data_IF_729850643665
#
_entry.id   IF_729850643665
#
_cell.length_a   1.000
_cell.length_b   1.000
_cell.length_c   1.000
_cell.angle_alpha   90.00
_cell.angle_beta   90.00
_cell.angle_gamma   90.00
#
_symmetry.space_group_name_H-M   'P 1'
#
loop_
_entity.id
_entity.type
_entity.pdbx_description
1 polymer ?
#
# COMPACT_ATOMS: atom_id res chain seq x y z
N UNK A 1 -34.23 34.24 8.88
CA UNK A 1 -33.08 33.75 9.37
C UNK A 1 -32.61 32.79 8.56
N UNK A 2 -31.26 32.96 7.88
CA UNK A 2 -30.40 31.98 7.34
C UNK A 2 -30.10 30.81 7.72
N UNK A 3 -30.79 29.30 7.39
CA UNK A 3 -29.64 28.26 7.54
C UNK A 3 -28.46 27.82 6.45
N UNK A 4 -27.56 28.10 7.35
CA UNK A 4 -25.90 27.36 7.09
C UNK A 4 -26.31 26.28 6.73
N UNK A 5 -26.69 25.53 5.17
CA UNK A 5 -26.21 24.41 4.79
C UNK A 5 -25.19 23.96 4.91
N UNK A 6 -24.86 23.56 5.85
CA UNK A 6 -23.37 22.73 5.92
C UNK A 6 -23.25 21.85 4.83
N UNK A 7 -22.57 21.67 3.76
CA UNK A 7 -22.48 20.66 2.74
C UNK A 7 -20.93 19.80 2.75
N UNK A 8 -20.94 18.88 2.17
CA UNK A 8 -19.34 17.76 2.49
C UNK A 8 -17.73 19.00 1.78
N UNK A 9 -18.21 19.83 0.71
CA UNK A 9 -17.09 20.46 0.47
C UNK A 9 -17.17 21.97 1.29
N UNK A 10 -17.94 22.17 2.53
CA UNK A 10 -17.68 23.15 3.66
C UNK A 10 -16.72 22.55 4.46
N UNK A 11 -16.22 21.12 4.60
CA UNK A 11 -15.09 20.65 5.18
C UNK A 11 -13.81 21.19 5.00
N UNK A 12 -13.17 22.05 6.10
CA UNK A 12 -12.05 22.62 5.62
C UNK A 12 -10.81 21.43 6.04
N UNK A 13 -11.20 21.09 6.98
CA UNK A 13 -9.97 20.39 7.63
C UNK A 13 -11.17 19.22 8.37
N UNK A 14 -10.55 17.39 8.32
CA UNK A 14 -11.17 16.62 8.98
C UNK A 14 -10.12 15.94 9.78
N UNK A 15 -10.02 16.25 11.06
CA UNK A 15 -9.09 15.74 12.12
C UNK A 15 -9.43 14.63 12.42
N UNK A 16 -8.77 13.57 12.20
CA UNK A 16 -8.81 12.03 12.88
C UNK A 16 -7.87 11.90 13.68
N UNK A 17 -8.14 11.81 15.19
CA UNK A 17 -6.93 11.17 16.15
C UNK A 17 -6.72 10.16 15.69
N UNK A 18 -5.65 9.80 15.80
CA UNK A 18 -4.60 8.46 15.42
C UNK A 18 -4.42 7.54 16.61
N UNK A 19 -4.85 6.15 16.27
CA UNK A 19 -5.24 5.71 17.40
C UNK A 19 -3.79 5.35 18.34
N UNK A 20 -4.42 5.54 19.84
CA UNK A 20 -2.98 5.87 20.92
C UNK A 20 -1.74 4.71 20.74
N UNK A 21 -2.29 3.82 19.77
CA UNK A 21 -0.44 3.08 19.88
C UNK A 21 -0.14 3.25 18.26
N UNK A 22 -0.35 4.65 17.40
CA UNK A 22 0.14 4.83 16.43
C UNK A 22 1.22 5.91 16.92
N UNK A 23 2.36 5.76 16.74
CA UNK A 23 3.17 6.95 17.41
C UNK A 23 3.93 7.47 15.90
N UNK A 24 4.28 6.47 15.22
CA UNK A 24 4.78 7.44 14.29
C UNK A 24 3.83 8.15 13.29
N UNK A 25 3.71 9.31 13.11
CA UNK A 25 2.81 10.71 12.50
C UNK A 25 3.07 10.11 11.01
N UNK A 26 1.42 10.83 10.41
CA UNK A 26 1.36 10.54 9.10
C UNK A 26 2.46 11.69 8.01
N UNK A 27 2.83 12.82 8.87
CA UNK A 27 3.30 13.02 7.92
C UNK A 27 5.12 12.39 7.71
N UNK A 28 5.26 12.40 8.90
CA UNK A 28 7.14 11.48 8.93
C UNK A 28 6.89 9.87 7.91
N UNK A 29 5.85 9.29 8.27
CA UNK A 29 5.42 8.27 7.44
C UNK A 29 5.04 8.19 5.81
N UNK A 30 4.46 9.59 5.88
CA UNK A 30 4.98 10.16 4.03
C UNK A 30 5.80 10.46 3.34
N UNK A 31 7.10 10.69 4.13
CA UNK A 31 8.07 10.97 4.30
C UNK A 31 8.99 10.09 4.13
N UNK A 32 8.63 9.15 4.91
CA UNK A 32 9.56 7.84 4.87
C UNK A 32 9.44 6.96 3.62
N UNK A 33 7.93 7.03 3.54
CA UNK A 33 7.25 6.06 2.09
C UNK A 33 7.85 6.90 0.68
N UNK A 34 7.82 7.93 0.76
CA UNK A 34 8.47 8.81 -0.60
C UNK A 34 9.95 8.56 -0.99
N UNK A 35 10.58 8.61 0.01
CA UNK A 35 11.89 8.34 -0.12
C UNK A 35 12.36 6.69 -0.19
N UNK A 36 11.52 5.64 0.01
CA UNK A 36 11.78 4.66 -0.37
C UNK A 36 11.29 4.60 -1.95
N UNK A 37 10.06 5.12 -2.21
CA UNK A 37 9.78 5.03 -3.77
C UNK A 37 10.25 5.57 -4.32
N UNK A 38 11.43 7.07 -4.52
CA UNK A 38 12.35 7.51 -4.93
C UNK A 38 13.29 6.97 -4.70
N UNK A 39 13.85 5.77 -4.24
CA UNK A 39 14.91 4.94 -4.25
C UNK A 39 14.59 4.00 -5.49
N UNK A 40 13.33 2.99 -5.07
CA UNK A 40 12.85 2.27 -6.18
C UNK A 40 13.01 2.83 -7.94
N UNK A 41 12.37 4.20 -8.19
CA UNK A 41 12.61 4.78 -8.62
C UNK A 41 13.44 4.80 -9.64
N UNK A 42 14.56 5.11 -8.75
CA UNK A 42 16.12 5.05 -8.97
C UNK A 42 16.34 3.40 -10.11
N UNK A 43 15.98 2.65 -9.68
CA UNK A 43 16.25 1.02 -10.37
C UNK A 43 15.04 1.07 -11.42
N UNK A 44 15.74 0.98 -13.20
CA UNK A 44 15.31 1.34 -14.33
C UNK A 44 13.91 0.01 -14.15
N UNK A 45 14.27 -1.25 -13.67
CA UNK A 45 13.52 -2.02 -13.71
C UNK A 45 12.29 -2.21 -13.11
N UNK A 46 12.72 -0.99 -11.61
CA UNK A 46 11.77 -1.41 -10.82
C UNK A 46 10.90 -0.14 -11.27
N UNK A 47 10.97 0.56 -11.81
CA UNK A 47 10.39 2.05 -12.34
C UNK A 47 9.60 1.35 -13.52
N UNK A 48 9.79 0.52 -14.37
CA UNK A 48 9.15 0.04 -15.47
C UNK A 48 8.47 -1.19 -14.70
N UNK A 49 8.36 -1.69 -13.54
CA UNK A 49 7.36 -2.66 -12.65
C UNK A 49 6.51 -1.24 -12.16
N UNK A 50 6.41 -0.55 -11.93
CA UNK A 50 5.83 0.60 -11.04
C UNK A 50 4.66 1.38 -11.97
N UNK A 51 5.62 1.43 -13.41
CA UNK A 51 4.49 1.70 -14.42
C UNK A 51 3.75 1.00 -15.20
N UNK A 52 3.89 -0.32 -15.25
CA UNK A 52 3.63 -1.36 -15.82
C UNK A 52 3.49 -1.55 -17.09
N UNK A 53 4.22 -0.53 -17.71
CA UNK A 53 4.07 -0.32 -19.54
C UNK A 53 3.62 0.80 -19.60
N UNK A 54 3.25 1.50 -18.70
CA UNK A 54 1.86 2.77 -19.29
C UNK A 54 2.48 3.97 -18.95
N UNK A 55 2.30 4.67 -19.74
CA UNK A 55 2.78 6.29 -19.45
C UNK A 55 2.07 7.24 -19.37
N UNK A 56 1.75 7.38 -17.85
CA UNK A 56 0.44 7.85 -17.34
C UNK A 56 1.05 8.22 -15.81
N UNK A 57 0.62 9.47 -15.18
CA UNK A 57 0.99 9.78 -13.99
C UNK A 57 0.55 8.45 -12.79
N UNK A 58 1.62 8.27 -11.82
CA UNK A 58 1.37 7.30 -10.96
C UNK A 58 0.44 7.94 -9.76
N UNK A 59 -0.38 7.58 -9.41
CA UNK A 59 -1.59 8.08 -8.11
C UNK A 59 -0.88 7.20 -6.93
N UNK A 60 -0.98 8.18 -5.93
CA UNK A 60 -0.18 7.42 -4.47
C UNK A 60 -1.54 7.82 -3.59
N UNK A 61 -1.84 6.15 -2.86
CA UNK A 61 -2.55 6.60 -1.74
C UNK A 61 -2.03 6.14 -0.36
N UNK A 62 -2.17 6.83 0.64
CA UNK A 62 -1.33 6.48 1.78
C UNK A 62 -3.01 6.37 2.82
N UNK A 63 -2.86 5.21 3.54
CA UNK A 63 -3.80 4.95 4.72
C UNK A 63 -2.78 4.38 5.62
N UNK A 64 -3.68 4.17 7.32
CA UNK A 64 -3.65 3.47 8.31
C UNK A 64 -4.34 2.25 8.18
N UNK A 65 -4.44 1.16 8.47
CA UNK A 65 -4.44 -0.18 8.95
C UNK A 65 -4.33 -1.16 9.91
N UNK A 66 -4.90 -2.26 10.14
CA UNK A 66 -3.91 -3.16 10.86
C UNK A 66 -3.38 -4.20 10.18
N UNK A 67 -2.40 -4.46 10.67
CA UNK A 67 -1.49 -5.89 9.94
C UNK A 67 -2.47 -7.10 9.43
N UNK A 68 -3.62 -7.47 10.84
CA UNK A 68 -4.44 -8.44 10.55
C UNK A 68 -5.45 -8.21 9.78
N UNK A 69 -5.91 -6.93 8.96
CA UNK A 69 -6.92 -6.96 8.46
C UNK A 69 -6.35 -6.90 6.51
N UNK A 70 -4.99 -6.25 6.72
CA UNK A 70 -4.13 -6.53 5.60
C UNK A 70 -3.90 -7.85 4.96
N UNK A 71 -3.20 -8.51 6.21
CA UNK A 71 -3.08 -10.15 5.82
C UNK A 71 -4.54 -10.44 5.29
N UNK A 72 -5.46 -10.44 6.06
CA UNK A 72 -6.81 -10.80 5.49
C UNK A 72 -7.11 -10.32 4.71
N UNK A 73 -7.24 -9.31 3.99
CA UNK A 73 -8.13 -8.97 2.58
C UNK A 73 -6.53 -9.69 1.32
N UNK A 74 -5.53 -9.11 1.73
CA UNK A 74 -4.63 -9.53 0.63
C UNK A 74 -4.67 -11.24 0.67
N UNK A 75 -5.06 -12.23 1.33
CA UNK A 75 -5.09 -14.04 1.25
C UNK A 75 -6.21 -13.72 0.59
N UNK A 76 -7.49 -12.99 0.80
CA UNK A 76 -8.25 -13.16 0.39
C UNK A 76 -9.16 -12.86 -1.18
N UNK A 77 -7.89 -12.35 -1.34
CA UNK A 77 -7.66 -11.80 -2.90
C UNK A 77 -6.76 -12.55 -4.05
N UNK A 78 -6.15 -13.19 -2.96
CA UNK A 78 -4.73 -13.85 -3.63
C UNK A 78 -5.28 -15.35 -4.35
N UNK A 79 -6.92 -15.90 -4.58
CA UNK A 79 -7.28 -16.72 -4.82
C UNK A 79 -8.59 -16.50 -5.80
N UNK A 80 -8.67 -16.86 -6.73
CA UNK A 80 -9.55 -16.32 -7.63
C UNK A 80 -9.87 -17.75 -7.97
N UNK A 81 -11.33 -18.16 -8.35
CA UNK A 81 -11.62 -19.88 -8.77
C UNK A 81 -11.11 -20.62 -8.35
N UNK A 82 -10.47 -20.75 -7.41
CA UNK A 82 -10.00 -21.85 -6.76
C UNK A 82 -8.52 -22.18 -7.68
N UNK A 83 -7.90 -20.78 -7.89
CA UNK A 83 -6.48 -20.30 -8.57
C UNK A 83 -5.78 -19.49 -7.93
N UNK A 84 -4.34 -19.80 -7.17
CA UNK A 84 -3.55 -18.87 -6.68
C UNK A 84 -3.24 -17.88 -7.51
N UNK A 85 -3.55 -16.74 -7.82
CA UNK A 85 -3.12 -15.86 -8.26
C UNK A 85 -2.10 -14.67 -7.99
N UNK A 86 -1.98 -14.50 -6.99
CA UNK A 86 -0.98 -13.47 -6.11
C UNK A 86 -0.61 -14.69 -4.62
N UNK A 87 1.06 -15.23 -5.35
CA UNK A 87 1.35 -15.84 -4.18
C UNK A 87 2.42 -15.11 -3.44
N UNK A 88 2.51 -13.74 -3.76
CA UNK A 88 3.12 -12.72 -3.16
C UNK A 88 2.25 -12.41 -1.53
N UNK A 89 1.01 -12.12 -2.08
CA UNK A 89 -0.21 -11.99 -0.62
C UNK A 89 0.14 -13.39 0.47
N UNK A 90 0.00 -14.39 -0.51
CA UNK A 90 0.41 -15.55 1.00
C UNK A 90 2.02 -15.48 1.75
N UNK A 91 2.78 -14.78 0.69
CA UNK A 91 4.29 -14.80 1.48
C UNK A 91 3.77 -13.54 2.59
N UNK A 92 3.57 -12.79 2.04
CA UNK A 92 3.60 -11.32 3.23
C UNK A 92 2.50 -12.06 4.30
N UNK A 93 1.29 -12.62 4.17
CA UNK A 93 0.55 -13.40 5.25
C UNK A 93 1.21 -14.25 6.52
N UNK A 94 2.69 -14.60 5.91
CA UNK A 94 3.49 -15.21 7.15
C UNK A 94 4.05 -14.11 8.08
N UNK A 95 4.54 -13.03 7.70
CA UNK A 95 5.07 -11.66 8.21
C UNK A 95 4.30 -11.54 9.51
N UNK A 96 5.41 -11.37 10.13
CA UNK A 96 4.78 -10.41 12.00
C UNK A 96 4.84 -9.17 11.14
N UNK A 97 3.44 -8.34 11.67
CA UNK A 97 3.18 -7.27 11.45
C UNK A 97 2.58 -6.71 12.66
N UNK A 98 3.27 -5.75 13.01
CA UNK A 98 2.55 -4.84 14.18
C UNK A 98 0.82 -4.69 13.90
N UNK A 99 0.47 -4.16 15.00
CA UNK A 99 -0.72 -4.00 15.16
C UNK A 99 -1.35 -2.85 14.23
N UNK A 100 -0.75 -1.66 14.59
CA UNK A 100 -1.10 -0.97 13.25
C UNK A 100 0.11 -0.58 11.92
N UNK A 101 -0.10 -0.29 10.87
CA UNK A 101 0.65 -0.06 9.97
C UNK A 101 0.39 0.89 9.23
N UNK A 102 1.23 1.71 8.45
CA UNK A 102 0.89 2.81 7.50
C UNK A 102 0.94 2.07 6.14
N UNK A 103 0.01 1.53 5.61
CA UNK A 103 0.52 1.69 4.00
C UNK A 103 0.21 3.16 2.95
N UNK A 104 1.01 2.67 2.20
CA UNK A 104 1.16 3.44 1.30
C UNK A 104 1.26 2.50 -0.55
N UNK A 105 0.19 2.77 -1.31
CA UNK A 105 0.04 2.20 -2.60
C UNK A 105 0.26 3.21 -3.63
N UNK A 106 0.68 2.28 -4.59
CA UNK A 106 1.34 3.10 -6.05
C UNK A 106 0.79 2.28 -6.98
N UNK A 107 0.43 3.01 -7.78
CA UNK A 107 -0.87 2.83 -9.28
C UNK A 107 -0.42 3.82 -10.46
N UNK A 108 -0.46 3.08 -11.64
CA UNK A 108 -0.76 3.99 -12.68
C UNK A 108 -2.51 4.40 -12.35
N UNK A 109 -2.56 5.47 -12.95
CA UNK A 109 -3.88 5.80 -12.84
C UNK A 109 -4.81 5.13 -13.35
N UNK A 110 -4.98 4.73 -14.62
CA UNK A 110 -6.08 3.72 -15.03
C UNK A 110 -5.93 2.32 -14.40
N UNK A 111 -4.80 2.02 -13.65
CA UNK A 111 -5.09 0.73 -12.75
C UNK A 111 -5.60 1.34 -11.56
N UNK A 112 -5.34 2.63 -11.19
CA UNK A 112 -5.50 3.11 -9.57
C UNK A 112 -7.58 3.45 -9.67
N UNK A 113 -8.13 3.13 -10.95
CA UNK A 113 -9.30 3.74 -11.64
C UNK A 113 -9.88 1.86 -11.51
N UNK A 114 -9.23 0.67 -11.73
CA UNK A 114 -9.61 -0.36 -11.76
C UNK A 114 -9.69 -1.31 -10.27
N UNK A 115 -9.61 -0.18 -9.18
CA UNK A 115 -8.91 -1.02 -7.72
C UNK A 115 -8.01 -1.73 -7.87
N UNK A 116 -6.70 -1.53 -8.28
CA UNK A 116 -5.45 -2.47 -8.81
C UNK A 116 -4.12 -1.31 -8.23
N UNK A 117 -3.08 -1.83 -7.90
CA UNK A 117 -1.99 -1.27 -7.45
C UNK A 117 -0.72 -1.79 -7.84
N UNK A 118 0.36 -1.60 -8.42
CA UNK A 118 1.31 -2.33 -8.99
C UNK A 118 2.61 -2.18 -7.54
N UNK A 119 2.74 -1.34 -6.75
CA UNK A 119 3.42 -1.50 -5.54
C UNK A 119 2.90 -1.23 -4.54
N UNK A 120 3.08 -1.38 -3.19
CA UNK A 120 3.05 -0.94 -2.07
C UNK A 120 4.02 -1.09 -0.72
N UNK A 121 3.91 -0.30 -0.32
CA UNK A 121 5.24 0.10 1.01
C UNK A 121 4.23 -0.10 2.36
N UNK A 122 4.84 -0.79 3.62
CA UNK A 122 4.29 -0.73 4.90
C UNK A 122 5.41 -0.67 5.29
N UNK A 123 5.29 0.64 6.43
CA UNK A 123 5.85 1.18 7.75
C UNK A 123 5.04 -0.18 9.34
N UNK A 124 5.98 0.06 10.00
CA UNK A 124 5.40 0.26 11.21
C UNK A 124 4.60 1.31 11.89
N UNK A 125 3.51 1.09 11.93
CA UNK A 125 3.12 2.38 12.76
C UNK A 125 3.02 3.10 14.53
N UNK A 126 3.86 1.93 14.89
CA UNK A 126 4.30 1.67 16.12
C UNK A 126 5.48 2.32 16.68
N UNK A 127 6.48 2.15 15.87
CA UNK A 127 7.72 2.76 15.72
C UNK A 127 8.28 4.20 15.85
N UNK A 128 8.92 4.28 16.65
CA UNK A 128 9.92 5.80 16.87
C UNK A 128 10.08 6.96 15.79
N UNK A 129 9.93 7.93 15.51
CA UNK A 129 10.08 8.65 14.49
C UNK A 129 11.58 8.64 13.79
N UNK A 130 12.61 7.99 14.72
CA UNK A 130 13.99 8.20 14.74
C UNK A 130 14.66 7.01 13.75
N UNK A 131 13.74 6.08 13.77
CA UNK A 131 14.27 4.51 13.10
C UNK A 131 13.81 4.59 11.50
N UNK A 132 14.30 3.38 11.05
CA UNK A 132 14.03 3.19 9.30
C UNK A 132 12.97 1.98 10.04
N UNK A 133 11.29 2.61 9.71
CA UNK A 133 10.53 2.02 9.84
C UNK A 133 9.77 0.57 8.54
N UNK A 134 10.34 0.47 7.90
CA UNK A 134 10.02 -0.16 6.42
C UNK A 134 9.89 -1.70 7.13
N UNK A 135 8.61 -2.11 7.20
CA UNK A 135 8.63 -3.68 7.12
C UNK A 135 8.60 -4.52 5.80
N UNK A 136 8.27 -3.87 4.88
CA UNK A 136 8.05 -4.49 3.19
C UNK A 136 7.98 -3.57 2.43
N UNK A 137 8.52 -3.65 1.27
CA UNK A 137 7.74 -2.62 -0.14
C UNK A 137 7.65 -3.33 -0.83
N UNK A 138 6.73 -3.68 -1.56
CA UNK A 138 6.39 -5.11 -2.87
C UNK A 138 6.57 -3.79 -4.26
N UNK A 139 6.79 -4.23 -5.11
CA UNK A 139 6.77 -3.63 -6.44
C UNK A 139 6.80 -4.59 -7.60
N UNK A 140 5.44 -4.71 -8.16
CA UNK A 140 5.50 -5.83 -9.12
C UNK A 140 5.10 -7.45 -8.24
N UNK A 141 6.65 -7.96 -9.03
CA UNK A 141 6.94 -9.49 -8.34
C UNK A 141 8.13 -9.03 -7.77
N UNK A 142 8.38 -8.26 -7.11
CA UNK A 142 9.69 -7.98 -6.60
C UNK A 142 9.24 -7.73 -4.88
N UNK A 143 9.44 -8.46 -3.80
CA UNK A 143 9.43 -7.98 -2.28
C UNK A 143 10.33 -7.50 -1.90
N UNK A 144 10.80 -6.51 -1.24
CA UNK A 144 11.75 -6.04 -0.73
C UNK A 144 12.05 -5.98 0.81
N UNK A 145 12.13 -6.62 1.85
CA UNK A 145 12.75 -6.82 3.09
C UNK A 145 13.85 -6.08 3.90
N UNK A 146 13.72 -5.05 4.28
CA UNK A 146 15.32 -4.30 4.79
C UNK A 146 15.65 -4.36 3.23
N UNK A 147 17.42 -4.78 3.70
CA UNK A 147 18.25 -4.91 2.96
C UNK A 147 18.45 -6.15 1.85
N UNK A 148 16.98 -6.93 1.64
CA UNK A 148 17.19 -8.37 1.15
C UNK A 148 16.19 -8.17 -0.13
N UNK A 149 16.47 -8.37 -1.29
CA UNK A 149 15.22 -8.52 -2.47
C UNK A 149 14.83 -9.85 -2.69
N UNK A 150 13.93 -10.07 -2.53
CA UNK A 150 12.97 -11.61 -2.74
C UNK A 150 12.55 -11.41 -4.05
N UNK A 151 12.99 -11.60 -5.30
CA UNK A 151 12.13 -11.81 -6.56
C UNK A 151 11.42 -13.04 -6.54
N UNK A 152 10.29 -13.87 -6.85
CA UNK A 152 8.96 -14.64 -7.35
C UNK A 152 10.05 -14.72 -8.91
N UNK A 153 10.55 -15.88 -9.25
CA UNK A 153 10.11 -16.45 -10.15
C UNK A 153 9.17 -17.53 -10.57
N UNK A 154 8.71 -17.06 -12.00
CA UNK A 154 7.25 -18.23 -12.51
C UNK A 154 6.61 -17.60 -11.66
N UNK A 155 5.70 -16.46 -11.38
CA UNK A 155 4.83 -16.27 -11.27
C UNK A 155 3.98 -15.75 -12.78
N UNK A 156 2.38 -15.82 -13.33
CA UNK A 156 2.11 -15.62 -14.63
C UNK A 156 2.08 -13.75 -14.35
N UNK A 157 2.20 -13.57 -15.82
CA UNK A 157 2.62 -12.14 -16.49
C UNK A 157 1.84 -11.24 -15.54
N UNK A 158 0.35 -11.24 -14.95
CA UNK A 158 -0.41 -10.51 -14.23
C UNK A 158 0.30 -10.19 -13.09
N UNK A 159 1.08 -10.98 -12.21
CA UNK A 159 1.73 -10.57 -10.40
C UNK A 159 1.98 -9.52 -10.56
N UNK A 160 2.24 -8.29 -11.96
CA UNK A 160 2.28 -7.33 -11.22
C UNK A 160 1.40 -6.33 -10.70
N UNK A 161 0.11 -6.74 -10.66
CA UNK A 161 -0.36 -6.08 -10.71
C UNK A 161 -1.46 -6.76 -9.72
N UNK A 162 -2.01 -5.87 -8.54
CA UNK A 162 -3.06 -6.23 -7.44
C UNK A 162 -4.08 -5.89 -6.66
N UNK A 163 -4.54 -6.76 -6.46
CA UNK A 163 -5.86 -5.63 -5.57
C UNK A 163 -5.55 -4.12 -4.69
N UNK A 164 -6.19 -3.14 -4.79
CA UNK A 164 -6.21 -2.19 -4.04
C UNK A 164 -5.87 -2.99 -2.32
N UNK A 165 -6.07 -2.36 -1.35
CA UNK A 165 -6.63 -2.37 -0.05
C UNK A 165 -7.89 -1.85 -0.32
N UNK A 166 -8.79 -2.34 0.29
CA UNK A 166 -10.25 -1.74 0.24
C UNK A 166 -10.56 -2.59 1.74
N UNK A 167 -11.00 -1.34 2.82
CA UNK A 167 -11.64 -2.23 3.94
C UNK A 167 -13.08 -2.36 3.74
N UNK A 168 -13.79 -3.28 4.94
CA UNK A 168 -14.64 -3.59 4.29
C UNK A 168 -16.46 -2.51 4.05
N UNK A 169 -15.83 -1.22 3.75
CA UNK A 169 -16.79 -0.07 3.61
C UNK A 169 -17.23 0.33 2.53
N UNK A 170 -16.53 -0.16 1.94
CA UNK A 170 -16.32 -0.09 0.30
C UNK A 170 -16.95 -1.15 -1.01
N UNK A 171 -17.47 -2.59 -0.18
CA UNK A 171 -18.08 -3.62 -0.87
C UNK A 171 -19.71 -3.43 -0.88
N UNK A 172 -20.01 -3.14 -2.32
CA UNK A 172 -21.55 -3.06 -2.25
C UNK A 172 -21.86 -3.86 -3.61
#
# INVERSE_FOLDING_TARGET
>A
MNYYRYSIDSIRVAICPLPEKVYLPAEKARKQCLTTLDRIRQNQSANQQLAAGRDEPLVVRMLITTGSSLKKRRAEKAVKEDRLIDPLAIRIGKFHLPHFIWLMEVSPLSCYREGKCTAEIVLDATANEQEMCLLYARVGQNLLLHDSSISVKNVPTFAGLFEQYTHNLGEQ
#
